data_IF_045371550835
#
_entry.id   IF_045371550835
#
_cell.length_a   1.000
_cell.length_b   1.000
_cell.length_c   1.000
_cell.angle_alpha   90.00
_cell.angle_beta   90.00
_cell.angle_gamma   90.00
#
_symmetry.space_group_name_H-M   'P 1'
#
loop_
_entity.id
_entity.type
_entity.pdbx_description
1 polymer ?
#
# COMPACT_ATOMS: atom_id res chain seq x y z
N UNK A 1 -11.34 7.39 37.65
CA UNK A 1 -10.39 8.20 36.40
C UNK A 1 -11.27 7.99 35.20
N UNK A 2 -10.56 8.35 34.45
CA UNK A 2 -11.44 8.74 33.28
C UNK A 2 -10.80 7.42 32.44
N UNK A 3 -11.11 6.55 31.72
CA UNK A 3 -10.24 4.89 31.13
C UNK A 3 -10.51 5.22 30.15
N UNK A 4 -10.31 6.40 29.21
CA UNK A 4 -10.39 6.74 27.64
C UNK A 4 -9.60 8.20 27.92
N UNK A 5 -8.53 8.52 26.99
CA UNK A 5 -8.03 9.93 26.93
C UNK A 5 -8.68 10.71 26.29
N UNK A 6 -8.73 10.04 24.80
CA UNK A 6 -9.58 10.48 23.57
C UNK A 6 -10.92 9.75 23.30
N UNK A 7 -11.96 10.70 22.27
CA UNK A 7 -12.99 10.60 22.40
C UNK A 7 -13.11 10.96 20.51
N UNK A 8 -13.16 9.93 20.00
CA UNK A 8 -13.12 9.81 18.20
C UNK A 8 -14.90 9.64 17.50
N UNK A 9 -14.82 11.09 17.61
CA UNK A 9 -16.36 11.03 16.58
C UNK A 9 -16.00 10.87 15.02
N UNK A 10 -16.76 9.78 14.57
CA UNK A 10 -16.82 9.58 13.32
C UNK A 10 -18.27 10.02 12.60
N UNK A 11 -18.30 10.28 11.22
CA UNK A 11 -19.17 11.07 10.56
C UNK A 11 -20.61 9.46 10.40
N UNK A 12 -21.20 10.08 10.15
CA UNK A 12 -22.81 8.64 9.69
C UNK A 12 -22.03 8.58 8.02
N UNK A 13 -22.61 7.27 7.55
CA UNK A 13 -22.76 6.68 6.14
C UNK A 13 -24.20 7.22 5.50
N UNK A 14 -24.18 7.82 4.68
CA UNK A 14 -25.33 8.17 4.13
C UNK A 14 -25.31 7.59 2.68
N UNK A 15 -26.36 7.24 1.89
CA UNK A 15 -26.45 6.65 0.71
C UNK A 15 -26.01 7.49 -0.35
N UNK A 16 -26.52 6.71 -1.86
CA UNK A 16 -26.10 7.81 -2.75
C UNK A 16 -26.14 8.99 -3.47
N UNK A 17 -27.76 9.47 -2.79
CA UNK A 17 -28.48 10.39 -2.60
C UNK A 17 -28.04 11.01 -1.68
N UNK A 18 -27.12 11.12 -0.86
CA UNK A 18 -26.87 11.45 0.49
C UNK A 18 -27.96 11.98 1.61
N UNK A 19 -28.89 10.92 1.60
CA UNK A 19 -29.42 10.47 2.96
C UNK A 19 -29.28 9.83 3.80
N UNK A 20 -29.18 10.08 4.64
CA UNK A 20 -29.40 8.67 6.46
C UNK A 20 -29.49 7.93 6.07
N UNK A 21 -28.89 6.99 5.81
CA UNK A 21 -29.32 5.36 5.67
C UNK A 21 -30.38 5.05 6.60
N UNK A 22 -31.03 4.24 6.84
CA UNK A 22 -31.83 3.88 7.59
C UNK A 22 -33.18 2.74 7.44
N UNK A 23 -33.32 1.77 8.12
CA UNK A 23 -34.02 0.46 7.96
C UNK A 23 -35.53 0.68 7.64
N UNK A 24 -36.02 2.14 8.18
CA UNK A 24 -37.82 2.52 7.98
C UNK A 24 -37.75 2.76 6.62
N UNK A 25 -36.28 3.20 5.71
CA UNK A 25 -36.17 3.74 4.50
C UNK A 25 -36.14 3.12 3.32
N UNK A 26 -35.40 1.87 3.62
CA UNK A 26 -35.16 1.14 3.32
C UNK A 26 -33.96 0.69 2.08
N UNK A 27 -33.27 2.04 2.44
CA UNK A 27 -31.70 2.46 1.87
C UNK A 27 -30.47 2.12 1.99
N UNK A 28 -30.98 1.38 3.33
CA UNK A 28 -29.43 0.26 4.02
C UNK A 28 -28.88 -0.91 3.17
N UNK A 29 -27.62 -0.55 3.16
CA UNK A 29 -26.92 -2.02 2.88
C UNK A 29 -26.86 -3.16 3.60
N UNK A 30 -26.76 -4.31 3.08
CA UNK A 30 -26.43 -5.64 3.64
C UNK A 30 -24.91 -5.42 3.39
N UNK A 31 -24.15 -5.25 4.99
CA UNK A 31 -22.51 -5.61 4.76
C UNK A 31 -22.11 -7.24 4.07
N UNK A 32 -22.95 -8.29 4.51
CA UNK A 32 -22.55 -9.39 4.04
C UNK A 32 -23.21 -9.61 2.59
N UNK A 33 -24.09 -9.18 2.37
CA UNK A 33 -24.48 -9.59 1.02
C UNK A 33 -22.88 -8.17 0.27
N UNK A 34 -22.54 -7.18 0.85
CA UNK A 34 -21.12 -6.99 0.32
C UNK A 34 -20.13 -7.33 -0.03
N UNK A 35 -20.03 -8.40 1.41
CA UNK A 35 -18.52 -8.91 1.48
C UNK A 35 -18.96 -10.20 0.83
N UNK A 36 -20.07 -10.69 0.10
CA UNK A 36 -20.14 -11.68 -0.89
C UNK A 36 -19.60 -11.10 -2.26
N UNK A 37 -20.65 -10.10 -2.46
CA UNK A 37 -20.25 -9.39 -3.75
C UNK A 37 -18.51 -8.67 -3.94
N UNK A 38 -17.76 -7.97 -3.35
CA UNK A 38 -16.93 -7.39 -3.51
C UNK A 38 -15.78 -7.80 -2.45
N UNK A 39 -15.50 -8.73 -1.37
CA UNK A 39 -14.79 -8.90 -0.31
C UNK A 39 -14.99 -8.00 1.02
N UNK A 40 -14.38 -8.53 2.21
CA UNK A 40 -14.52 -8.14 3.28
C UNK A 40 -13.60 -7.07 3.19
N UNK A 41 -12.27 -7.06 2.44
CA UNK A 41 -11.12 -6.17 2.70
C UNK A 41 -11.64 -4.98 1.65
N UNK A 42 -12.22 -5.44 0.56
CA UNK A 42 -12.92 -4.10 -0.10
C UNK A 42 -13.82 -3.37 0.63
N UNK A 43 -14.67 -3.78 1.26
CA UNK A 43 -15.34 -3.32 2.00
C UNK A 43 -15.03 -2.32 3.32
N UNK A 44 -13.73 -3.42 3.97
CA UNK A 44 -13.26 -2.11 5.16
C UNK A 44 -12.23 -0.90 4.56
N UNK A 45 -12.00 -1.00 3.41
CA UNK A 45 -11.13 0.22 2.98
C UNK A 45 -12.22 1.05 2.30
N UNK A 46 -13.28 0.56 1.84
CA UNK A 46 -14.36 1.68 1.19
C UNK A 46 -15.12 2.69 2.26
N UNK A 47 -14.73 1.63 3.31
CA UNK A 47 -15.57 2.60 3.96
C UNK A 47 -14.73 3.75 4.82
N UNK A 48 -13.03 3.72 4.57
CA UNK A 48 -12.44 4.37 5.86
C UNK A 48 -11.53 5.81 4.73
N UNK A 49 -11.61 5.25 3.11
CA UNK A 49 -11.11 5.63 2.15
C UNK A 49 -11.92 7.49 1.76
N UNK A 50 -11.40 8.62 1.94
CA UNK A 50 -11.18 9.59 1.76
C UNK A 50 -12.12 10.22 3.42
N UNK A 51 -12.21 9.66 4.43
CA UNK A 51 -13.09 10.16 5.83
C UNK A 51 -12.13 11.09 6.50
N UNK A 52 -12.69 12.08 7.06
CA UNK A 52 -12.17 12.85 7.80
C UNK A 52 -12.91 12.96 9.21
N UNK A 53 -12.65 12.96 10.36
CA UNK A 53 -12.90 13.25 11.32
C UNK A 53 -14.82 13.72 11.18
N UNK A 54 -15.70 13.62 12.16
CA UNK A 54 -16.94 14.10 11.99
C UNK A 54 -17.39 14.46 10.78
N UNK A 55 -17.01 14.12 9.66
CA UNK A 55 -17.72 14.46 8.29
C UNK A 55 -18.31 12.78 7.56
N UNK A 56 -19.73 13.19 7.50
CA UNK A 56 -20.25 12.05 6.78
C UNK A 56 -19.85 11.54 5.42
N UNK A 57 -20.12 10.39 5.40
CA UNK A 57 -19.37 9.84 4.72
C UNK A 57 -20.38 9.05 3.06
N UNK A 58 -20.64 9.93 2.15
CA UNK A 58 -21.61 9.40 0.89
C UNK A 58 -21.07 7.76 0.50
N UNK A 59 -21.76 6.55 0.79
CA UNK A 59 -20.99 5.26 0.30
C UNK A 59 -21.83 4.78 -0.88
N UNK A 60 -20.92 4.46 -1.66
CA UNK A 60 -21.35 4.04 -3.50
C UNK A 60 -21.24 2.87 -3.45
N UNK A 61 -21.45 1.60 -4.67
CA UNK A 61 -21.20 0.59 -5.25
C UNK A 61 -19.68 1.22 -5.80
N UNK A 62 -19.74 2.24 -6.58
CA UNK A 62 -18.06 2.41 -7.20
C UNK A 62 -16.75 2.89 -6.14
N UNK A 63 -17.37 3.54 -5.12
CA UNK A 63 -15.83 2.88 -4.19
C UNK A 63 -15.59 1.66 -3.83
N UNK A 64 -16.67 0.60 -3.54
CA UNK A 64 -16.50 -0.85 -3.29
C UNK A 64 -15.64 -1.43 -4.34
N UNK A 65 -16.36 -1.23 -5.82
CA UNK A 65 -15.24 -1.33 -7.28
C UNK A 65 -14.33 -1.32 -6.90
N UNK A 66 -13.48 0.24 -6.72
CA UNK A 66 -12.26 1.21 -6.82
C UNK A 66 -11.50 0.50 -5.42
N UNK A 67 -11.82 -0.13 -4.34
CA UNK A 67 -11.48 -0.84 -3.46
C UNK A 67 -11.12 -2.05 -3.48
N UNK A 68 -11.54 -2.80 -4.71
CA UNK A 68 -11.91 -4.28 -5.00
C UNK A 68 -10.65 -4.32 -6.22
N UNK A 69 -10.54 -3.38 -6.96
CA UNK A 69 -9.65 -3.14 -7.74
C UNK A 69 -8.02 -3.26 -7.48
N UNK A 70 -8.29 -1.85 -6.16
CA UNK A 70 -6.65 -1.86 -5.84
C UNK A 70 -6.54 -2.99 -4.67
N UNK A 71 -7.69 -4.04 -4.15
CA UNK A 71 -7.39 -4.83 -3.80
C UNK A 71 -6.64 -6.50 -4.91
N UNK A 72 -6.97 -6.19 -5.89
CA UNK A 72 -6.73 -7.02 -6.80
C UNK A 72 -5.04 -6.52 -7.79
N UNK A 73 -5.41 -5.35 -7.59
CA UNK A 73 -3.95 -4.59 -7.75
C UNK A 73 -2.53 -5.15 -6.82
N UNK A 74 -2.76 -4.91 -5.59
CA UNK A 74 -1.84 -5.44 -4.52
C UNK A 74 -2.12 -7.04 -4.38
N UNK A 75 -2.59 -7.77 -4.99
CA UNK A 75 -2.61 -8.83 -5.52
C UNK A 75 -1.69 -9.66 -6.45
N UNK A 76 -2.02 -8.68 -7.34
CA UNK A 76 -1.49 -9.30 -8.88
C UNK A 76 -0.02 -8.56 -8.52
N UNK A 77 0.28 -7.61 -7.99
CA UNK A 77 1.60 -6.76 -7.46
C UNK A 77 2.61 -7.84 -6.79
N UNK A 78 2.13 -8.36 -5.84
CA UNK A 78 2.69 -9.41 -5.00
C UNK A 78 3.10 -10.73 -5.60
N UNK A 79 2.07 -11.12 -6.34
CA UNK A 79 2.24 -12.45 -6.91
C UNK A 79 3.40 -12.23 -7.94
N UNK A 80 3.61 -10.83 -8.18
CA UNK A 80 4.68 -10.07 -9.67
C UNK A 80 5.92 -10.92 -8.61
N UNK A 81 6.10 -10.26 -7.17
CA UNK A 81 7.05 -10.34 -6.42
C UNK A 81 7.45 -11.45 -6.16
N UNK A 82 6.33 -12.87 -5.38
CA UNK A 82 6.49 -13.76 -4.95
C UNK A 82 7.28 -14.78 -6.41
N UNK A 83 7.11 -14.85 -7.18
CA UNK A 83 7.11 -15.61 -8.35
C UNK A 83 8.43 -15.14 -9.02
N UNK A 84 8.97 -14.29 -8.76
CA UNK A 84 10.23 -13.35 -9.09
C UNK A 84 11.54 -13.68 -7.70
N UNK A 85 11.57 -14.09 -6.58
CA UNK A 85 11.67 -13.99 -5.62
C UNK A 85 11.91 -16.28 -5.53
N UNK A 86 11.13 -16.87 -5.72
CA UNK A 86 11.05 -18.29 -5.68
C UNK A 86 12.11 -18.72 -6.22
N UNK A 87 12.78 -19.54 -5.50
CA UNK A 87 13.98 -20.35 -5.85
C UNK A 87 15.15 -19.50 -6.15
N UNK A 88 15.31 -17.87 -5.85
CA UNK A 88 15.98 -16.95 -6.42
C UNK A 88 17.35 -17.35 -4.84
N UNK A 89 18.47 -17.04 -5.57
CA UNK A 89 19.37 -16.93 -4.44
C UNK A 89 19.76 -15.35 -4.07
N UNK A 90 20.78 -15.38 -3.58
CA UNK A 90 21.23 -13.61 -3.21
C UNK A 90 19.88 -13.01 -2.64
N UNK A 91 19.09 -13.47 -1.57
CA UNK A 91 18.05 -13.13 -0.85
C UNK A 91 18.79 -12.56 0.71
N UNK A 92 19.42 -12.91 0.94
CA UNK A 92 20.26 -12.87 2.22
C UNK A 92 20.61 -10.99 2.59
N UNK A 93 19.69 -10.77 3.99
CA UNK A 93 20.09 -9.42 4.08
C UNK A 93 18.85 -8.70 3.50
N UNK A 94 17.26 -8.97 2.70
CA UNK A 94 16.53 -8.53 2.64
C UNK A 94 16.20 -7.47 3.68
N UNK A 95 16.05 -8.10 4.79
CA UNK A 95 15.36 -7.41 5.88
C UNK A 95 15.96 -6.17 6.29
N UNK A 96 17.32 -6.32 6.47
CA UNK A 96 18.17 -4.74 6.87
C UNK A 96 18.30 -4.03 5.74
N UNK A 97 18.42 -4.83 4.85
CA UNK A 97 18.76 -4.18 3.30
C UNK A 97 20.40 -3.22 3.44
N UNK A 98 21.48 -3.90 2.86
CA UNK A 98 22.34 -3.40 2.12
C UNK A 98 21.94 -2.35 1.90
N UNK A 99 22.96 -0.93 2.10
CA UNK A 99 22.83 0.18 1.14
C UNK A 99 22.70 0.14 0.32
N UNK A 100 21.45 0.73 -0.78
CA UNK A 100 21.09 0.50 -2.00
C UNK A 100 22.03 1.39 -3.28
N UNK A 101 22.63 0.33 -4.02
CA UNK A 101 23.42 0.96 -5.07
C UNK A 101 22.83 2.07 -6.00
N UNK A 102 21.81 1.13 -6.52
CA UNK A 102 20.89 1.65 -7.84
C UNK A 102 19.92 2.77 -7.48
N UNK A 103 20.29 3.76 -8.19
CA UNK A 103 19.14 5.16 -7.81
C UNK A 103 17.65 4.71 -7.80
N UNK A 104 17.23 3.71 -8.34
CA UNK A 104 15.61 3.20 -8.31
C UNK A 104 15.08 3.18 -7.04
N UNK A 105 16.53 2.05 -6.72
CA UNK A 105 16.19 1.41 -5.68
C UNK A 105 15.67 2.44 -4.21
N UNK A 106 17.14 3.15 -4.15
CA UNK A 106 17.28 4.76 -3.14
C UNK A 106 15.79 5.43 -3.37
N UNK A 107 14.73 5.54 -4.28
CA UNK A 107 14.59 6.47 -4.48
C UNK A 107 13.13 5.73 -3.84
N UNK A 108 12.58 4.31 -4.26
CA UNK A 108 11.64 3.75 -3.28
C UNK A 108 11.85 3.73 -2.03
N UNK A 109 13.22 3.35 -1.23
CA UNK A 109 13.14 3.17 0.16
C UNK A 109 13.04 4.66 0.72
N UNK A 110 13.10 5.48 -0.11
CA UNK A 110 13.28 7.04 0.32
C UNK A 110 11.73 7.28 0.47
N UNK A 111 11.24 7.06 -0.82
CA UNK A 111 9.56 6.96 -0.79
C UNK A 111 8.90 6.35 0.32
N UNK A 112 9.58 5.00 0.57
CA UNK A 112 8.54 4.14 1.73
C UNK A 112 9.05 4.88 2.94
N UNK A 113 9.80 5.03 3.02
CA UNK A 113 10.19 6.11 4.56
C UNK A 113 9.14 7.35 4.99
N UNK A 114 9.13 8.11 3.81
CA UNK A 114 8.56 9.18 4.08
C UNK A 114 6.95 8.64 4.09
N UNK A 115 6.74 7.57 3.29
CA UNK A 115 5.40 7.01 3.42
C UNK A 115 5.05 6.59 5.20
N UNK A 116 5.80 6.12 5.35
CA UNK A 116 5.60 5.63 7.22
C UNK A 116 5.49 6.96 7.56
N UNK A 117 6.10 7.50 7.85
CA UNK A 117 6.39 8.87 8.42
C UNK A 117 4.83 9.52 8.59
N UNK A 118 4.13 9.67 7.05
CA UNK A 118 3.30 10.51 7.10
C UNK A 118 2.00 9.57 7.57
N UNK A 119 2.14 8.16 7.47
CA UNK A 119 1.16 7.02 7.89
C UNK A 119 1.02 7.35 9.32
N UNK A 120 2.39 7.09 10.14
CA UNK A 120 2.13 6.91 11.46
C UNK A 120 1.53 8.12 11.78
N UNK A 121 2.25 9.74 11.66
CA UNK A 121 1.20 10.44 12.02
C UNK A 121 -0.24 10.83 11.89
N UNK A 122 -0.73 10.31 10.99
CA UNK A 122 -1.66 10.50 10.32
C UNK A 122 -2.66 9.47 10.83
N UNK A 123 -2.27 8.45 11.51
CA UNK A 123 -2.88 7.01 12.45
C UNK A 123 -3.31 8.05 14.02
N UNK A 124 -1.36 8.33 14.80
CA UNK A 124 -1.78 8.90 15.35
C UNK A 124 -2.86 10.30 15.88
N UNK A 125 -2.82 10.61 15.13
CA UNK A 125 -4.16 12.13 15.29
C UNK A 125 -5.75 11.75 14.30
N UNK A 126 -5.58 10.17 13.79
CA UNK A 126 -6.46 9.48 14.11
C UNK A 126 -6.81 10.16 12.71
N UNK A 127 -6.52 10.55 11.41
CA UNK A 127 -7.02 10.77 10.37
C UNK A 127 -6.94 9.69 9.30
N UNK A 128 -7.56 8.98 9.50
CA UNK A 128 -7.79 7.47 8.69
C UNK A 128 -7.69 7.41 7.40
N UNK A 129 -8.74 8.30 6.80
CA UNK A 129 -8.66 8.35 5.49
C UNK A 129 -7.56 9.30 4.50
N UNK A 130 -6.59 10.25 5.65
CA UNK A 130 -4.72 10.52 5.33
C UNK A 130 -4.20 9.70 4.98
N UNK A 131 -3.95 8.78 6.19
CA UNK A 131 -2.84 7.24 5.95
C UNK A 131 -3.64 6.52 5.03
N UNK A 132 -4.71 6.31 4.77
CA UNK A 132 -5.27 5.19 3.94
C UNK A 132 -4.97 5.67 2.07
N UNK A 133 -4.92 6.96 1.84
CA UNK A 133 -4.88 7.89 0.86
C UNK A 133 -2.83 7.63 0.53
N UNK A 134 -2.11 7.77 1.46
CA UNK A 134 -0.57 7.67 1.58
C UNK A 134 -0.29 6.63 0.70
N UNK A 135 -1.01 5.35 1.57
CA UNK A 135 -0.89 4.63 1.11
C UNK A 135 -0.90 3.62 -0.05
N UNK A 136 -2.43 4.50 -0.78
CA UNK A 136 -2.87 4.11 -1.91
C UNK A 136 -2.05 4.48 -2.95
N UNK A 137 -1.15 5.82 -2.53
CA UNK A 137 -0.60 6.79 -3.72
C UNK A 137 0.86 5.96 -3.82
N UNK A 138 1.20 5.57 -2.85
CA UNK A 138 2.64 4.95 -2.54
C UNK A 138 2.45 3.53 -3.43
N UNK A 139 1.26 2.92 -3.30
CA UNK A 139 1.09 1.18 -3.49
C UNK A 139 1.11 1.31 -5.05
N UNK A 140 0.26 2.23 -5.65
CA UNK A 140 -0.48 2.34 -7.39
C UNK A 140 0.82 3.06 -7.64
N UNK A 141 0.90 4.02 -7.58
CA UNK A 141 1.97 4.90 -8.10
C UNK A 141 3.21 4.59 -7.79
N UNK A 142 3.92 4.68 -7.20
CA UNK A 142 5.30 4.47 -6.90
C UNK A 142 5.98 3.23 -6.90
N UNK A 143 5.27 2.19 -6.48
CA UNK A 143 5.55 0.69 -6.10
C UNK A 143 5.08 0.26 -7.21
N UNK A 144 3.62 0.53 -7.89
CA UNK A 144 3.34 -0.55 -8.70
C UNK A 144 3.80 -0.03 -10.23
N UNK A 145 3.34 1.18 -10.48
CA UNK A 145 3.41 1.58 -11.53
C UNK A 145 4.95 2.19 -12.19
N UNK A 146 6.26 2.42 -11.03
CA UNK A 146 7.35 2.44 -11.74
C UNK A 146 8.43 1.34 -11.18
N UNK A 147 8.31 1.68 -9.82
CA UNK A 147 9.17 0.53 -9.30
C UNK A 147 9.27 -1.26 -9.29
N UNK A 148 8.61 -1.12 -9.82
CA UNK A 148 8.19 -3.06 -10.42
C UNK A 148 8.45 -2.82 -11.49
N UNK A 149 8.23 -2.02 -12.66
CA UNK A 149 8.28 -1.52 -14.30
C UNK A 149 10.12 -1.72 -14.00
N UNK A 150 10.41 -0.98 -13.62
CA UNK A 150 12.18 -0.57 -13.40
C UNK A 150 12.80 -2.06 -13.15
N UNK A 151 12.57 -2.20 -12.22
CA UNK A 151 13.34 -3.39 -11.49
C UNK A 151 12.95 -5.04 -12.42
N UNK A 152 11.71 -4.89 -13.73
CA UNK A 152 11.77 -5.77 -14.59
C UNK A 152 12.77 -5.31 -15.68
N UNK A 153 12.86 -4.49 -15.73
CA UNK A 153 14.20 -3.88 -16.49
C UNK A 153 15.37 -4.28 -16.34
N UNK A 154 15.42 -4.05 -15.03
CA UNK A 154 17.04 -5.00 -14.31
C UNK A 154 17.24 -6.28 -14.32
N UNK A 155 15.87 -7.17 -13.85
CA UNK A 155 16.17 -8.67 -13.89
C UNK A 155 16.60 -9.28 -15.46
N UNK A 156 15.49 -8.43 -16.49
CA UNK A 156 16.44 -8.71 -17.61
C UNK A 156 17.63 -8.47 -17.80
N UNK A 157 17.90 -7.35 -17.68
CA UNK A 157 19.60 -6.96 -18.09
C UNK A 157 20.71 -8.06 -17.28
N UNK A 158 20.07 -8.60 -16.70
CA UNK A 158 21.11 -9.43 -15.56
C UNK A 158 21.85 -8.19 -14.88
N UNK A 159 21.66 -6.74 -14.51
CA UNK A 159 22.42 -5.90 -13.76
C UNK A 159 22.70 -6.39 -12.48
N UNK A 160 23.67 -6.00 -11.71
CA UNK A 160 24.03 -6.44 -10.56
C UNK A 160 23.91 -5.37 -9.56
N UNK A 161 23.96 -5.13 -8.24
CA UNK A 161 23.07 -5.92 -7.46
C UNK A 161 21.68 -6.51 -8.06
N UNK A 162 21.12 -7.76 -7.73
CA UNK A 162 19.51 -7.74 -8.48
C UNK A 162 18.95 -6.33 -7.62
N UNK A 163 17.27 -6.25 -7.91
CA UNK A 163 16.62 -5.74 -7.25
C UNK A 163 15.38 -6.53 -6.22
N UNK A 164 15.70 -8.08 -6.47
CA UNK A 164 15.09 -9.07 -5.52
C UNK A 164 14.83 -8.43 -4.06
N UNK A 165 16.15 -8.49 -3.47
CA UNK A 165 16.11 -8.10 -2.08
C UNK A 165 15.26 -6.27 -1.74
N UNK A 166 15.37 -5.33 -2.48
CA UNK A 166 14.39 -4.78 -2.40
C UNK A 166 13.23 -4.68 -2.98
N UNK A 167 12.70 -5.59 -3.36
CA UNK A 167 11.11 -5.69 -4.14
C UNK A 167 10.47 -6.28 -2.96
N UNK A 168 11.23 -7.26 -2.59
CA UNK A 168 10.80 -8.09 -1.20
C UNK A 168 10.71 -7.06 -0.01
N UNK A 169 12.03 -6.35 0.57
CA UNK A 169 11.66 -5.70 1.16
C UNK A 169 10.23 -4.44 1.48
N UNK A 170 10.53 -3.62 0.72
CA UNK A 170 9.23 -2.89 0.71
C UNK A 170 7.63 -3.41 0.29
N UNK A 171 7.93 -4.52 -0.52
CA UNK A 171 6.12 -4.97 -0.47
C UNK A 171 6.19 -5.38 1.19
N UNK A 172 7.44 -6.37 1.87
CA UNK A 172 6.34 -6.48 3.53
C UNK A 172 6.20 -5.10 4.09
N UNK A 173 6.85 -4.05 4.20
CA UNK A 173 7.09 -3.54 5.28
C UNK A 173 5.36 -2.51 4.57
N UNK A 174 4.94 -2.41 3.48
CA UNK A 174 3.85 -2.36 2.97
C UNK A 174 3.01 -2.75 3.15
N UNK A 175 2.90 -4.13 3.22
CA UNK A 175 1.66 -5.27 3.88
C UNK A 175 1.57 -4.91 5.33
N UNK A 176 2.26 -4.55 5.70
CA UNK A 176 2.49 -4.08 7.48
C UNK A 176 1.99 -2.84 7.71
N UNK A 177 2.21 -2.01 6.75
CA UNK A 177 1.42 -0.35 6.59
C UNK A 177 0.23 -1.06 6.41
N UNK A 178 -0.28 -1.62 5.34
CA UNK A 178 -1.75 -1.65 5.25
C UNK A 178 -2.83 -2.85 5.54
N UNK A 179 -2.46 -3.01 6.46
CA UNK A 179 -2.74 -4.72 7.62
C UNK A 179 -3.91 -4.26 8.23
N UNK A 180 -4.03 -2.86 8.69
CA UNK A 180 -5.15 -2.10 9.33
C UNK A 180 -6.21 -2.03 8.59
N UNK A 181 -6.08 -2.03 7.36
CA UNK A 181 -6.86 -1.26 6.65
C UNK A 181 -7.32 -2.49 5.26
N UNK A 182 -6.85 -3.56 5.25
CA UNK A 182 -6.79 -5.00 4.82
C UNK A 182 -6.42 -6.19 5.10
N UNK A 183 -6.72 -6.59 6.12
CA UNK A 183 -5.85 -7.75 7.24
C UNK A 183 -6.06 -8.78 6.51
N UNK A 184 -6.64 -9.51 5.37
CA UNK A 184 -7.11 -10.61 5.38
C UNK A 184 -5.92 -11.12 3.99
N UNK A 185 -6.09 -10.18 3.15
CA UNK A 185 -5.33 -9.92 1.99
C UNK A 185 -3.55 -9.61 2.55
N UNK A 186 -3.86 -8.96 3.11
CA UNK A 186 -1.89 -8.69 3.72
C UNK A 186 -1.81 -9.86 4.37
N UNK A 187 -2.71 -10.50 5.37
CA UNK A 187 -1.82 -11.73 6.07
C UNK A 187 -1.52 -12.75 5.25
N UNK A 188 -2.37 -12.88 4.09
CA UNK A 188 -2.25 -14.10 3.25
C UNK A 188 -0.83 -13.87 2.30
N UNK A 189 -0.57 -12.54 1.74
CA UNK A 189 -0.08 -12.31 1.05
C UNK A 189 1.47 -12.40 2.18
N UNK A 190 1.76 -12.02 3.13
CA UNK A 190 2.68 -11.87 4.12
C UNK A 190 3.60 -12.97 4.35
N UNK A 191 2.23 -14.12 4.65
CA UNK A 191 2.80 -15.64 5.43
C UNK A 191 3.48 -16.33 3.56
N UNK A 192 2.93 -16.04 3.05
CA UNK A 192 3.27 -16.39 1.73
C UNK A 192 4.91 -15.94 1.03
N UNK A 193 5.40 -14.64 1.48
CA UNK A 193 6.27 -13.88 1.05
C UNK A 193 7.50 -14.78 1.87
N UNK A 194 6.67 -14.85 3.57
CA UNK A 194 8.10 -15.43 4.26
C UNK A 194 8.34 -16.44 4.73
N UNK A 195 7.27 -17.16 3.96
CA UNK A 195 7.98 -18.78 3.23
C UNK A 195 8.90 -19.08 2.23
N UNK A 196 8.84 -17.95 1.36
CA UNK A 196 9.98 -17.63 0.14
C UNK A 196 11.14 -17.11 0.81
N UNK A 197 11.19 -16.46 1.58
CA UNK A 197 12.47 -15.50 1.90
C UNK A 197 13.52 -16.22 2.86
N UNK A 198 14.61 -16.11 2.84
CA UNK A 198 15.69 -16.41 4.10
C UNK A 198 14.78 -16.14 5.15
N UNK A 199 15.33 -16.78 6.49
CA UNK A 199 14.71 -16.52 7.61
C UNK A 199 15.21 -15.52 8.67
N UNK A 200 14.97 -14.07 8.15
CA UNK A 200 15.55 -12.88 8.73
C UNK A 200 14.71 -11.75 9.69
N UNK A 201 15.33 -11.27 10.20
CA UNK A 201 13.90 -10.24 10.93
C UNK A 201 12.73 -10.71 11.79
N UNK A 202 11.21 -10.05 11.92
CA UNK A 202 10.53 -10.52 12.55
C UNK A 202 9.91 -11.85 12.55
N UNK A 203 9.89 -12.92 13.37
CA UNK A 203 9.42 -14.15 13.56
C UNK A 203 8.02 -13.93 14.00
N UNK A 204 7.40 -13.10 13.47
CA UNK A 204 6.09 -13.09 14.06
C UNK A 204 4.78 -14.27 13.23
N UNK A 205 4.25 -14.94 14.47
CA UNK A 205 3.45 -15.85 13.99
C UNK A 205 2.14 -15.36 12.91
N UNK A 206 1.91 -14.28 13.06
CA UNK A 206 1.27 -13.15 12.20
C UNK A 206 1.61 -11.69 11.99
N UNK A 207 1.23 -11.26 10.59
CA UNK A 207 1.56 -10.15 10.39
C UNK A 207 0.78 -9.24 11.58
N UNK A 208 -0.50 -8.83 12.10
CA UNK A 208 -1.67 -8.43 13.19
C UNK A 208 -0.33 -8.62 14.57
N UNK A 209 0.34 -9.12 14.59
CA UNK A 209 1.21 -9.03 16.00
C UNK A 209 2.73 -8.72 15.81
N UNK A 210 3.02 -8.59 14.44
CA UNK A 210 4.43 -7.68 13.57
C UNK A 210 4.72 -6.50 14.21
N UNK A 211 5.54 -6.33 14.47
CA UNK A 211 5.62 -4.49 14.77
C UNK A 211 5.68 -3.74 13.75
N UNK A 212 4.85 -2.87 13.97
CA UNK A 212 4.29 -1.63 12.72
C UNK A 212 5.37 -0.90 12.65
N UNK A 213 5.73 -0.85 11.22
CA UNK A 213 6.81 0.24 10.41
C UNK A 213 7.38 1.48 10.88
N UNK A 214 8.51 2.18 11.30
CA UNK A 214 9.05 2.88 11.94
C UNK A 214 9.83 3.86 10.65
N UNK A 215 9.99 4.69 10.46
CA UNK A 215 10.29 5.40 10.18
C UNK A 215 12.30 5.87 9.91
N UNK A 216 12.58 5.39 8.83
CA UNK A 216 14.49 6.06 9.00
C UNK A 216 14.69 7.12 8.54
N UNK A 217 14.86 8.11 9.10
CA UNK A 217 15.34 9.18 8.15
C UNK A 217 16.78 9.38 7.45
N UNK A 218 17.35 8.59 8.05
CA UNK A 218 18.80 8.20 7.26
C UNK A 218 18.55 7.07 5.80
N UNK A 219 17.59 6.90 5.48
CA UNK A 219 17.04 6.06 4.55
C UNK A 219 16.07 7.36 3.32
N UNK A 220 16.13 8.58 4.31
CA UNK A 220 15.24 9.35 2.68
C UNK A 220 16.74 9.68 1.99
N UNK A 221 16.60 9.88 0.47
CA UNK A 221 17.40 10.62 -0.48
C UNK A 221 16.39 11.55 -1.44
N UNK A 222 16.40 12.49 -0.89
CA UNK A 222 15.90 13.65 -1.88
C UNK A 222 16.69 14.18 -3.15
N UNK A 223 17.89 13.62 -3.44
CA UNK A 223 18.63 13.52 -4.73
C UNK A 223 18.24 12.58 -5.49
N UNK A 224 18.03 10.92 -5.04
CA UNK A 224 17.52 9.78 -5.81
C UNK A 224 15.60 10.38 -6.66
N UNK A 225 14.90 10.84 -5.31
CA UNK A 225 13.99 11.28 -5.65
C UNK A 225 13.86 12.11 -6.89
N UNK A 226 14.62 13.12 -6.51
CA UNK A 226 14.83 14.33 -7.65
C UNK A 226 14.72 13.78 -8.91
N UNK A 227 16.26 13.18 -9.27
CA UNK A 227 16.71 11.83 -9.92
C UNK A 227 15.47 11.51 -11.43
N UNK A 228 14.92 10.64 -10.00
CA UNK A 228 13.34 9.73 -10.72
C UNK A 228 12.53 10.74 -11.28
N UNK A 229 12.08 11.46 -10.58
CA UNK A 229 10.99 12.33 -10.80
C UNK A 229 11.38 13.26 -12.45
N UNK A 230 12.59 13.03 -12.47
CA UNK A 230 12.99 14.18 -13.98
C UNK A 230 12.65 13.10 -14.92
N UNK A 231 13.12 11.69 -14.56
CA UNK A 231 12.99 10.48 -15.44
C UNK A 231 11.43 10.25 -16.01
N UNK A 232 10.90 10.04 -14.63
CA UNK A 232 9.35 10.49 -14.87
C UNK A 232 8.48 10.96 -15.61
N UNK A 233 8.68 12.34 -15.43
CA UNK A 233 8.16 12.96 -16.36
C UNK A 233 8.84 13.21 -18.14
N UNK A 234 9.93 13.13 -18.21
CA UNK A 234 10.76 12.91 -19.37
C UNK A 234 9.59 11.82 -20.34
N UNK A 235 9.25 10.44 -19.68
CA UNK A 235 8.93 9.08 -19.75
C UNK A 235 7.19 9.62 -20.26
N UNK A 236 6.56 10.56 -18.96
CA UNK A 236 5.84 11.28 -19.37
C UNK A 236 4.88 11.58 -20.65
N UNK A 237 5.80 13.28 -20.68
CA UNK A 237 5.73 13.59 -21.80
C UNK A 237 5.93 12.96 -23.20
N UNK A 238 7.13 12.11 -23.41
CA UNK A 238 6.70 11.15 -24.79
C UNK A 238 5.71 10.22 -24.98
N UNK A 239 4.76 9.88 -23.88
CA UNK A 239 3.97 9.03 -23.88
C UNK A 239 2.83 9.82 -23.89
N UNK A 240 2.51 10.81 -23.68
CA UNK A 240 1.92 11.87 -24.00
C UNK A 240 1.88 12.73 -25.41
N UNK A 241 3.05 12.43 -25.95
CA UNK A 241 3.17 12.99 -27.61
C UNK A 241 2.55 11.86 -28.34
N UNK A 242 3.34 10.81 -28.42
CA UNK A 242 2.62 9.75 -28.96
C UNK A 242 1.43 9.38 -29.07
N UNK A 243 0.56 9.78 -27.81
CA UNK A 243 -0.99 9.42 -28.03
C UNK A 243 -1.68 10.61 -28.69
N UNK A 244 -0.92 11.87 -28.62
CA UNK A 244 -1.52 12.99 -29.43
C UNK A 244 -1.08 12.59 -31.46
N UNK A 245 -0.14 11.67 -31.12
CA UNK A 245 0.20 11.89 -32.89
C UNK A 245 -0.80 10.29 -33.18
N UNK A 246 -1.62 9.46 -32.65
CA UNK A 246 -2.80 8.13 -32.71
C UNK A 246 -3.84 8.90 -33.20
#
# INVERSE_FOLDING_TARGET
EVPFKTVFLHGLIRDSSGAKMSKTRGNTMDPLELIDKYGTDALRFALTTGTAPGNDLRFTESRLEAARNFANKVWNASRFVLTSIQGKDGLDGWFDLPTPEHREDRWIISRLNKTIEEVNRSLETFELGEAQQKLYDFIWNDYCDWYIEMAKIRMRSGATPSPLPTLAYVLERTLRLLHPFMPFITEEIWQNLLERLPNEGDQAESIMVSRFPQADSGLQDDEAEGEIALVMQAIRAVRNTRAQLQ
#
